data_IF_992366442850
#
_entry.id   IF_992366442850
#
_cell.length_a   1.000
_cell.length_b   1.000
_cell.length_c   1.000
_cell.angle_alpha   90.00
_cell.angle_beta   90.00
_cell.angle_gamma   90.00
#
_symmetry.space_group_name_H-M   'P 1'
#
loop_
_entity.id
_entity.type
_entity.pdbx_description
1 polymer ?
#
# COMPACT_ATOMS: atom_id res chain seq x y z
N UNK A 1 16.12 7.93 -28.90
CA UNK A 1 14.72 6.91 -29.39
C UNK A 1 15.66 6.04 -29.52
N UNK A 2 15.21 4.88 -28.82
CA UNK A 2 13.97 4.12 -28.78
C UNK A 2 13.81 3.65 -27.44
N UNK A 3 12.83 3.55 -26.28
CA UNK A 3 12.86 2.83 -25.11
C UNK A 3 12.61 1.24 -25.87
N UNK A 4 13.94 0.24 -25.67
CA UNK A 4 13.39 -1.15 -26.35
C UNK A 4 12.41 -1.79 -25.12
N UNK A 5 10.90 -2.24 -25.42
CA UNK A 5 9.75 -2.56 -24.76
C UNK A 5 10.78 -3.72 -24.39
N UNK A 6 11.50 -4.07 -23.07
CA UNK A 6 11.64 -5.58 -22.58
C UNK A 6 10.39 -6.18 -22.31
N UNK A 7 10.24 -7.24 -22.75
CA UNK A 7 9.11 -8.01 -22.42
C UNK A 7 8.54 -8.93 -21.00
N UNK A 8 7.15 -8.99 -20.76
CA UNK A 8 7.21 -9.11 -18.96
C UNK A 8 7.70 -10.16 -18.85
N UNK A 9 8.30 -11.06 -19.52
CA UNK A 9 9.24 -12.31 -19.05
C UNK A 9 10.37 -11.88 -18.66
N UNK A 10 11.29 -10.91 -19.32
CA UNK A 10 12.12 -10.13 -19.46
C UNK A 10 12.49 -9.80 -17.87
N UNK A 11 11.35 -8.50 -17.98
CA UNK A 11 11.01 -7.72 -16.52
C UNK A 11 11.39 -8.74 -15.10
N UNK A 12 10.48 -9.89 -15.37
CA UNK A 12 10.28 -10.86 -14.27
C UNK A 12 11.92 -11.50 -14.01
N UNK A 13 12.45 -11.60 -15.26
CA UNK A 13 13.49 -12.45 -15.68
C UNK A 13 13.08 -13.65 -15.87
N UNK A 14 11.94 -14.47 -16.28
CA UNK A 14 12.00 -15.73 -16.31
C UNK A 14 11.62 -16.11 -17.64
N UNK A 15 12.19 -17.27 -18.09
CA UNK A 15 11.71 -17.88 -19.57
C UNK A 15 9.99 -18.03 -19.67
N UNK A 16 9.61 -18.12 -20.89
CA UNK A 16 8.13 -18.40 -21.30
C UNK A 16 7.70 -19.31 -20.47
N UNK A 17 8.18 -20.61 -20.34
CA UNK A 17 7.96 -21.44 -19.71
C UNK A 17 7.22 -21.21 -18.35
N UNK A 18 7.90 -20.17 -18.09
CA UNK A 18 7.86 -20.37 -16.30
C UNK A 18 6.36 -20.87 -15.29
N UNK A 19 6.32 -21.57 -14.31
CA UNK A 19 5.10 -21.64 -13.80
C UNK A 19 4.77 -20.50 -12.72
N UNK A 20 3.25 -20.88 -12.64
CA UNK A 20 2.68 -19.51 -11.54
C UNK A 20 3.37 -19.24 -10.42
N UNK A 21 3.95 -19.92 -9.96
CA UNK A 21 4.84 -20.31 -8.65
C UNK A 21 6.45 -19.76 -8.89
N UNK A 22 7.00 -19.52 -9.85
CA UNK A 22 8.04 -19.08 -10.23
C UNK A 22 7.94 -17.72 -10.49
N UNK A 23 6.64 -17.15 -11.46
CA UNK A 23 6.35 -15.93 -11.72
C UNK A 23 6.27 -15.19 -10.36
N UNK A 24 5.11 -16.12 -9.40
CA UNK A 24 5.25 -15.56 -7.90
C UNK A 24 6.47 -15.34 -7.47
N UNK A 25 7.58 -15.95 -7.37
CA UNK A 25 8.48 -15.84 -6.65
C UNK A 25 9.51 -14.61 -7.14
N UNK A 26 9.65 -14.60 -8.79
CA UNK A 26 10.43 -13.74 -9.49
C UNK A 26 9.93 -12.29 -9.19
N UNK A 27 8.53 -11.95 -9.12
CA UNK A 27 7.78 -11.00 -8.78
C UNK A 27 8.11 -10.21 -7.32
N UNK A 28 8.10 -11.69 -6.24
CA UNK A 28 8.45 -10.70 -4.94
C UNK A 28 9.61 -10.21 -5.12
N UNK A 29 10.84 -11.06 -5.90
CA UNK A 29 12.11 -10.42 -5.43
C UNK A 29 12.61 -9.75 -6.35
N UNK A 30 11.86 -9.11 -7.47
CA UNK A 30 11.77 -8.09 -8.66
C UNK A 30 11.19 -6.79 -7.92
N UNK A 31 10.06 -7.22 -7.06
CA UNK A 31 9.19 -5.97 -6.66
C UNK A 31 10.43 -5.42 -5.62
N UNK A 32 10.49 -6.01 -4.70
CA UNK A 32 11.47 -5.72 -3.50
C UNK A 32 12.58 -4.75 -3.94
N UNK A 33 13.49 -5.22 -5.11
CA UNK A 33 14.66 -4.56 -5.96
C UNK A 33 14.06 -2.96 -6.32
N UNK A 34 13.21 -3.22 -6.79
CA UNK A 34 12.38 -1.82 -7.67
C UNK A 34 11.78 -1.16 -6.38
N UNK A 35 11.37 -1.53 -5.44
CA UNK A 35 10.79 -1.07 -4.65
C UNK A 35 11.75 0.41 -4.38
N UNK A 36 10.85 1.88 -4.39
CA UNK A 36 11.27 3.16 -3.96
C UNK A 36 11.78 3.09 -3.04
N UNK A 37 10.85 2.77 -2.01
CA UNK A 37 11.56 2.94 -0.42
C UNK A 37 12.38 2.12 0.16
N UNK A 38 13.29 1.37 -0.69
CA UNK A 38 14.62 0.77 -0.69
C UNK A 38 15.77 1.03 -1.89
N UNK A 39 15.43 2.15 -2.44
CA UNK A 39 16.32 2.79 -3.24
C UNK A 39 16.08 2.53 -4.59
N UNK A 40 14.94 1.45 -5.09
CA UNK A 40 14.56 1.54 -6.49
C UNK A 40 13.86 2.48 -7.25
N UNK A 41 13.47 2.22 -8.58
CA UNK A 41 13.09 3.34 -9.34
C UNK A 41 11.44 2.97 -9.25
N UNK A 42 10.17 3.75 -9.03
CA UNK A 42 8.79 3.99 -9.20
C UNK A 42 8.48 3.50 -10.70
N UNK A 43 8.99 3.99 -11.97
CA UNK A 43 9.04 3.29 -13.12
C UNK A 43 9.26 1.68 -13.32
N UNK A 44 9.87 1.90 -12.86
CA UNK A 44 10.91 -0.06 -12.38
C UNK A 44 9.75 -0.96 -12.03
N UNK A 45 9.60 -0.22 -10.84
CA UNK A 45 8.54 -0.70 -10.23
C UNK A 45 7.07 -1.27 -10.89
N UNK A 46 6.50 -0.04 -11.31
CA UNK A 46 5.19 -0.03 -12.31
C UNK A 46 5.41 -1.21 -13.55
N UNK A 47 6.77 -1.49 -13.85
CA UNK A 47 6.77 -2.41 -15.24
C UNK A 47 7.01 -4.14 -14.64
N UNK A 48 7.55 -4.08 -13.30
CA UNK A 48 7.35 -5.20 -12.50
C UNK A 48 6.24 -5.59 -12.16
N UNK A 49 5.41 -4.57 -11.95
CA UNK A 49 4.16 -5.01 -11.61
C UNK A 49 3.45 -4.99 -12.60
N UNK A 50 2.91 -4.54 -13.73
CA UNK A 50 2.33 -4.81 -14.51
C UNK A 50 2.47 -6.03 -15.76
N UNK A 51 4.00 -6.48 -15.52
CA UNK A 51 4.41 -7.85 -15.54
C UNK A 51 3.60 -8.95 -15.24
N UNK A 52 4.43 -8.71 -14.04
CA UNK A 52 3.34 -10.06 -12.98
C UNK A 52 2.03 -9.97 -13.09
N UNK A 53 1.14 -8.64 -13.59
CA UNK A 53 -0.35 -9.04 -13.62
C UNK A 53 -0.91 -9.51 -14.27
N UNK A 54 0.15 -8.93 -15.90
CA UNK A 54 0.07 -10.18 -17.15
C UNK A 54 -0.14 -11.37 -16.83
N UNK A 55 1.13 -11.67 -16.49
CA UNK A 55 1.77 -13.50 -16.70
C UNK A 55 1.43 -14.01 -15.43
N UNK A 56 0.48 -13.56 -14.84
CA UNK A 56 0.06 -14.52 -13.58
C UNK A 56 -1.92 -14.79 -13.78
N UNK A 57 -2.17 -14.12 -14.33
CA UNK A 57 -3.68 -14.08 -15.14
C UNK A 57 -3.81 -15.38 -16.18
N UNK A 58 -4.31 -16.42 -16.22
CA UNK A 58 -3.73 -17.17 -17.70
C UNK A 58 -4.94 -16.80 -18.45
N UNK A 59 -5.52 -16.01 -18.81
CA UNK A 59 -6.56 -15.60 -19.86
C UNK A 59 -5.32 -14.47 -20.42
N UNK A 60 -4.97 -13.49 -19.33
CA UNK A 60 -4.16 -12.21 -20.04
C UNK A 60 -2.94 -12.96 -20.28
N UNK A 61 -1.99 -13.82 -19.89
CA UNK A 61 -1.07 -14.55 -20.35
C UNK A 61 -0.84 -14.89 -21.24
N UNK A 62 -2.03 -15.79 -21.84
CA UNK A 62 -2.57 -16.29 -23.07
C UNK A 62 -2.26 -15.68 -24.09
N UNK A 63 -3.26 -14.00 -23.98
CA UNK A 63 -2.92 -13.26 -24.64
C UNK A 63 -2.11 -12.94 -25.15
N UNK A 64 -1.00 -12.31 -24.01
CA UNK A 64 0.16 -11.80 -24.13
C UNK A 64 1.19 -12.59 -24.87
N UNK A 65 1.07 -14.09 -24.42
CA UNK A 65 1.92 -15.27 -25.58
C UNK A 65 1.63 -15.03 -27.14
N UNK A 66 0.16 -14.59 -26.89
CA UNK A 66 -0.37 -14.88 -28.59
C UNK A 66 0.74 -13.46 -29.48
N UNK A 67 0.29 -12.47 -28.76
CA UNK A 67 1.17 -11.18 -29.20
C UNK A 67 2.79 -11.52 -29.05
N UNK A 68 3.25 -11.83 -28.12
CA UNK A 68 4.70 -12.10 -28.12
C UNK A 68 4.80 -13.20 -29.23
N UNK A 69 4.61 -14.09 -29.08
CA UNK A 69 5.10 -15.25 -30.51
C UNK A 69 4.43 -14.82 -31.99
N UNK A 70 4.23 -13.40 -32.26
CA UNK A 70 3.77 -12.86 -33.42
C UNK A 70 4.55 -11.97 -33.70
N UNK A 71 5.36 -11.44 -32.70
CA UNK A 71 6.40 -10.01 -32.67
C UNK A 71 8.20 -10.56 -32.51
N UNK A 72 8.40 -11.71 -31.91
CA UNK A 72 9.59 -12.69 -32.19
C UNK A 72 9.88 -13.37 -33.57
N UNK A 73 10.00 -12.89 -34.97
CA UNK A 73 10.57 -13.57 -35.34
C UNK A 73 12.32 -14.06 -35.25
N UNK A 74 12.53 -15.50 -35.11
CA UNK A 74 13.63 -15.92 -34.72
C UNK A 74 15.36 -14.97 -34.41
N UNK A 75 15.46 -15.22 -33.24
CA UNK A 75 17.27 -15.67 -33.25
C UNK A 75 17.36 -16.35 -32.14
N UNK A 76 18.63 -17.29 -32.14
CA UNK A 76 18.79 -17.91 -30.92
C UNK A 76 20.02 -17.40 -30.35
N UNK A 77 19.88 -17.93 -29.13
CA UNK A 77 20.42 -17.71 -28.14
C UNK A 77 22.50 -17.18 -28.00
N UNK A 78 22.22 -15.98 -27.82
CA UNK A 78 24.22 -16.23 -27.55
C UNK A 78 24.27 -15.59 -26.38
N UNK A 79 25.28 -16.03 -25.79
CA UNK A 79 25.61 -15.53 -24.29
C UNK A 79 25.91 -14.04 -24.37
N UNK A 80 25.81 -13.21 -23.88
CA UNK A 80 26.26 -11.68 -23.41
C UNK A 80 26.96 -12.37 -21.97
N UNK A 81 28.45 -11.92 -21.65
CA UNK A 81 28.99 -11.79 -20.43
C UNK A 81 28.57 -10.27 -20.43
N UNK A 82 28.71 -9.76 -19.05
CA UNK A 82 28.22 -8.40 -18.83
C UNK A 82 29.77 -8.08 -17.69
N UNK A 83 30.64 -7.70 -18.62
CA UNK A 83 32.06 -7.31 -17.67
C UNK A 83 31.66 -5.72 -16.90
N UNK A 84 31.72 -6.15 -15.69
CA UNK A 84 31.47 -4.53 -14.87
C UNK A 84 32.26 -3.78 -15.28
N UNK A 85 31.49 -2.62 -15.34
CA UNK A 85 32.80 -1.17 -15.18
C UNK A 85 33.31 -1.16 -13.65
N UNK A 86 34.62 -1.05 -13.44
CA UNK A 86 34.83 -0.77 -11.89
C UNK A 86 34.81 1.21 -11.15
N UNK A 87 35.04 0.33 -9.97
CA UNK A 87 34.55 2.35 -9.43
C UNK A 87 35.22 3.18 -9.77
N UNK A 88 34.77 4.41 -9.72
CA UNK A 88 35.76 5.37 -9.41
C UNK A 88 35.74 6.63 -10.42
N UNK A 89 34.60 7.64 -10.49
CA UNK A 89 35.01 8.78 -10.67
C UNK A 89 34.17 9.52 -10.13
N UNK A 90 34.19 10.95 -8.91
CA UNK A 90 34.01 11.65 -8.33
C UNK A 90 33.56 12.88 -9.38
N UNK A 91 32.61 13.06 -10.16
CA UNK A 91 32.50 15.01 -11.16
C UNK A 91 31.00 15.14 -10.63
N UNK A 92 30.97 15.86 -9.92
CA UNK A 92 29.53 16.89 -9.77
C UNK A 92 29.21 17.33 -11.07
N UNK A 93 28.51 16.27 -11.82
CA UNK A 93 27.70 17.31 -13.01
C UNK A 93 26.28 17.57 -12.36
N UNK A 94 26.06 19.22 -12.60
CA UNK A 94 24.93 19.56 -12.36
C UNK A 94 23.99 19.91 -13.21
N UNK A 95 23.01 18.59 -13.22
CA UNK A 95 22.06 18.01 -14.19
C UNK A 95 21.48 19.24 -14.14
N UNK A 96 21.30 20.19 -15.01
CA UNK A 96 19.83 20.60 -15.08
C UNK A 96 18.61 20.02 -15.22
N UNK A 97 18.09 19.43 -14.21
CA UNK A 97 16.90 18.79 -14.87
C UNK A 97 15.59 19.44 -15.35
N UNK A 98 14.90 19.09 -16.30
CA UNK A 98 13.91 19.74 -16.86
C UNK A 98 12.10 19.59 -15.86
N UNK A 99 11.73 20.44 -15.51
CA UNK A 99 10.60 20.63 -14.81
C UNK A 99 9.64 19.36 -14.78
N UNK A 100 10.31 18.34 -13.78
CA UNK A 100 9.23 17.07 -14.13
C UNK A 100 8.32 17.20 -13.39
N UNK A 101 7.06 17.18 -13.83
CA UNK A 101 5.59 17.40 -13.13
C UNK A 101 5.75 16.69 -11.65
N UNK A 102 5.48 18.00 -10.48
CA UNK A 102 5.32 17.59 -8.85
C UNK A 102 4.46 16.64 -8.50
N UNK A 103 4.89 15.10 -8.05
CA UNK A 103 4.45 14.37 -8.09
C UNK A 103 4.22 14.31 -6.09
N UNK A 104 3.83 15.24 -5.86
CA UNK A 104 3.75 15.43 -4.06
C UNK A 104 2.39 15.16 -3.64
N UNK A 105 1.96 14.77 -2.54
CA UNK A 105 0.49 13.89 -1.91
C UNK A 105 -0.68 14.99 -2.48
N UNK A 106 -0.52 16.23 -2.35
CA UNK A 106 -1.72 17.03 -2.54
C UNK A 106 -2.10 17.56 -4.33
N UNK A 107 -0.73 16.83 -4.47
CA UNK A 107 -1.34 17.11 -6.17
C UNK A 107 -2.45 16.24 -6.43
N UNK A 108 -2.88 16.31 -7.64
CA UNK A 108 -4.23 15.79 -8.34
C UNK A 108 -3.95 14.18 -8.68
N UNK A 109 -5.07 13.44 -8.37
CA UNK A 109 -4.86 12.15 -8.80
C UNK A 109 -4.37 11.74 -9.96
N UNK A 110 -3.36 10.48 -10.18
CA UNK A 110 -3.07 10.21 -11.20
C UNK A 110 -3.27 8.39 -11.20
N UNK A 111 -4.30 8.04 -12.12
CA UNK A 111 -4.91 6.71 -12.01
C UNK A 111 -3.69 5.70 -12.83
N UNK A 112 -3.15 4.64 -12.39
CA UNK A 112 -2.28 3.63 -12.50
C UNK A 112 -3.13 2.24 -12.62
N UNK A 113 -3.65 1.53 -13.65
CA UNK A 113 -3.76 2.34 -14.85
C UNK A 113 -4.67 3.59 -15.29
N UNK A 114 -4.29 4.35 -16.13
CA UNK A 114 -5.42 5.17 -16.90
C UNK A 114 -6.26 4.68 -16.95
N UNK A 115 -7.64 5.63 -17.12
CA UNK A 115 -8.44 5.06 -17.85
C UNK A 115 -9.37 5.49 -19.08
N UNK A 116 -8.29 6.22 -19.60
CA UNK A 116 -8.61 7.08 -21.25
C UNK A 116 -7.62 5.83 -22.41
N UNK A 117 -6.57 4.92 -21.84
CA UNK A 117 -6.46 4.24 -22.46
C UNK A 117 -7.59 3.01 -23.05
N UNK A 118 -8.38 3.06 -23.72
CA UNK A 118 -9.77 2.85 -24.33
C UNK A 118 -9.35 2.13 -26.22
N UNK A 119 -7.71 2.19 -26.43
CA UNK A 119 -6.97 1.80 -27.53
C UNK A 119 -6.75 0.26 -26.98
N UNK A 120 -6.46 -0.10 -25.88
CA UNK A 120 -5.53 -1.86 -25.58
C UNK A 120 -6.81 -2.39 -25.61
N UNK A 121 -8.49 -1.98 -25.36
CA UNK A 121 -9.15 -3.20 -25.42
C UNK A 121 -9.25 -3.79 -23.72
N UNK A 122 -8.92 -3.35 -22.67
CA UNK A 122 -8.72 -3.85 -21.56
C UNK A 122 -9.89 -3.05 -20.90
N UNK A 123 -10.84 -3.91 -20.78
CA UNK A 123 -11.98 -3.71 -19.72
C UNK A 123 -11.03 -3.07 -18.03
N UNK A 124 -11.50 -1.79 -17.56
CA UNK A 124 -11.09 -1.76 -16.46
C UNK A 124 -11.39 -2.32 -15.22
N UNK A 125 -10.34 -2.59 -14.48
CA UNK A 125 -11.14 -3.61 -13.59
C UNK A 125 -12.16 -3.21 -12.35
N UNK A 126 -12.22 -2.14 -12.35
CA UNK A 126 -13.44 -0.98 -11.47
C UNK A 126 -13.78 -0.12 -12.14
N UNK A 127 -14.88 0.22 -12.22
CA UNK A 127 -15.63 1.80 -12.77
C UNK A 127 -14.61 3.00 -12.07
N UNK A 128 -14.65 3.97 -13.40
CA UNK A 128 -13.71 5.17 -13.45
C UNK A 128 -14.32 5.59 -11.45
N UNK A 129 -15.64 5.86 -11.60
CA UNK A 129 -16.62 6.60 -10.46
C UNK A 129 -16.25 6.02 -9.39
N UNK A 130 -16.10 4.40 -8.71
CA UNK A 130 -15.66 3.58 -7.98
C UNK A 130 -14.36 4.02 -7.80
N UNK A 131 -13.55 4.01 -8.57
CA UNK A 131 -12.17 4.78 -7.96
C UNK A 131 -11.64 6.24 -7.73
N UNK A 132 -12.61 6.74 -8.39
CA UNK A 132 -12.56 7.96 -8.24
C UNK A 132 -12.67 8.24 -6.35
N UNK A 133 -13.81 7.73 -5.78
CA UNK A 133 -14.48 7.94 -4.52
C UNK A 133 -13.47 7.62 -3.97
N UNK A 134 -13.10 8.62 -2.93
CA UNK A 134 -11.95 8.62 -1.68
C UNK A 134 -12.56 7.26 -0.78
N UNK A 135 -14.29 7.19 -0.23
CA UNK A 135 -14.26 6.63 0.92
C UNK A 135 -15.48 5.39 0.26
N UNK A 136 -14.72 4.37 0.77
CA UNK A 136 -15.59 3.09 0.45
C UNK A 136 -15.71 1.88 1.75
N UNK A 137 -16.70 1.48 1.58
CA UNK A 137 -18.08 0.61 2.74
C UNK A 137 -18.61 1.38 3.75
N UNK A 138 -18.56 1.17 4.67
CA UNK A 138 -19.03 1.60 5.84
C UNK A 138 -18.80 1.22 7.20
N UNK A 139 -18.62 1.49 8.01
CA UNK A 139 -18.99 1.23 9.38
C UNK A 139 -19.52 0.43 9.94
N UNK A 140 -19.55 -1.22 10.13
CA UNK A 140 -20.23 -2.15 10.54
C UNK A 140 -21.25 -1.88 11.47
N UNK A 141 -22.77 -2.22 11.42
CA UNK A 141 -23.39 -2.93 12.41
C UNK A 141 -23.41 -3.90 13.06
N UNK A 142 -22.82 -4.38 14.38
CA UNK A 142 -23.12 -5.88 13.86
C UNK A 142 -23.11 -6.67 16.15
N UNK A 143 -24.54 -7.36 16.11
CA UNK A 143 -24.61 -8.02 17.23
C UNK A 143 -25.73 -6.58 18.23
N UNK A 144 -26.47 -7.42 18.96
CA UNK A 144 -27.38 -6.73 19.38
C UNK A 144 -26.94 -5.88 20.88
N UNK A 145 -25.84 -6.13 21.12
CA UNK A 145 -24.71 -5.71 22.44
C UNK A 145 -23.61 -5.31 21.99
N UNK A 146 -23.07 -3.87 22.19
CA UNK A 146 -21.74 -3.34 22.36
C UNK A 146 -21.35 -2.77 21.07
N UNK A 147 -22.36 -3.15 20.28
CA UNK A 147 -22.18 -2.69 18.76
C UNK A 147 -21.86 -1.12 18.48
N UNK A 148 -22.37 -0.33 19.62
CA UNK A 148 -22.61 0.96 19.67
C UNK A 148 -21.19 2.00 19.98
N UNK A 149 -19.96 1.37 21.39
CA UNK A 149 -18.96 1.72 21.57
C UNK A 149 -18.01 1.41 19.78
N UNK A 150 -18.54 0.49 19.22
CA UNK A 150 -17.59 -0.24 18.48
C UNK A 150 -17.86 0.48 17.30
N UNK A 151 -19.01 1.11 16.79
CA UNK A 151 -19.13 1.92 15.44
C UNK A 151 -19.03 3.46 15.81
N UNK A 152 -19.07 3.92 17.47
CA UNK A 152 -18.70 5.43 17.56
C UNK A 152 -17.08 5.42 17.17
N UNK A 153 -16.03 4.34 17.77
CA UNK A 153 -14.58 4.26 17.43
C UNK A 153 -14.55 3.87 15.85
N UNK A 154 -14.80 3.62 15.51
CA UNK A 154 -14.86 3.19 13.79
C UNK A 154 -15.61 4.38 12.67
N UNK A 155 -16.90 5.39 13.21
CA UNK A 155 -17.35 6.43 12.73
C UNK A 155 -16.26 7.47 13.43
N UNK A 156 -15.61 7.75 14.71
CA UNK A 156 -14.51 8.47 14.88
C UNK A 156 -13.20 8.75 13.34
N UNK A 157 -12.74 7.52 13.63
CA UNK A 157 -11.90 7.28 12.60
C UNK A 157 -11.50 7.55 11.20
N UNK A 158 -12.80 7.36 10.97
CA UNK A 158 -13.69 7.76 9.33
C UNK A 158 -13.74 9.32 9.19
N UNK A 159 -14.36 9.87 10.00
CA UNK A 159 -14.29 11.27 10.22
C UNK A 159 -12.87 11.88 10.27
N UNK A 160 -12.37 11.37 11.03
CA UNK A 160 -11.07 12.18 11.38
C UNK A 160 -10.01 11.75 10.09
N UNK A 161 -9.75 11.12 9.41
CA UNK A 161 -9.53 10.61 8.12
C UNK A 161 -10.07 11.73 6.93
N UNK A 162 -11.05 11.44 6.74
CA UNK A 162 -11.98 12.19 5.87
C UNK A 162 -11.64 13.60 6.26
N UNK A 163 -12.00 14.33 7.22
CA UNK A 163 -11.33 15.82 7.74
C UNK A 163 -10.17 16.15 7.54
N UNK A 164 -9.28 15.32 7.45
CA UNK A 164 -7.60 16.01 8.09
C UNK A 164 -6.57 15.16 7.04
N UNK A 165 -6.90 14.04 6.77
CA UNK A 165 -6.51 13.51 5.58
C UNK A 165 -6.77 13.39 3.84
N UNK A 166 -8.12 13.26 3.92
CA UNK A 166 -8.57 13.18 2.55
C UNK A 166 -8.52 14.35 1.55
N UNK A 167 -8.69 15.72 2.41
CA UNK A 167 -8.31 16.76 1.73
C UNK A 167 -6.92 17.03 1.34
N UNK A 168 -5.86 16.69 2.09
CA UNK A 168 -4.74 16.79 1.82
C UNK A 168 -3.67 16.14 0.96
N UNK A 169 -4.60 14.64 0.31
CA UNK A 169 -4.00 13.88 -0.25
C UNK A 169 -4.99 13.08 -0.89
N UNK A 170 -5.12 13.78 -1.96
CA UNK A 170 -6.74 13.67 -3.05
C UNK A 170 -6.49 11.92 -3.68
N UNK A 171 -5.18 11.33 -3.72
CA UNK A 171 -5.27 10.12 -4.30
C UNK A 171 -5.83 9.10 -3.26
N UNK A 172 -5.68 9.36 -1.75
CA UNK A 172 -6.06 8.56 -0.87
C UNK A 172 -7.21 7.78 -1.18
N UNK A 173 -7.72 6.49 -0.40
CA UNK A 173 -8.41 5.66 -0.76
C UNK A 173 -9.13 5.22 0.54
N UNK A 174 -9.83 5.67 1.36
CA UNK A 174 -10.45 4.90 2.48
C UNK A 174 -11.05 3.56 2.39
N UNK A 175 -10.76 2.66 2.72
CA UNK A 175 -11.44 1.29 2.62
C UNK A 175 -12.59 0.83 4.14
N UNK A 176 -13.44 0.45 4.28
CA UNK A 176 -14.18 0.55 5.45
C UNK A 176 -14.59 -1.00 5.27
N UNK A 177 -14.90 -1.88 6.67
CA UNK A 177 -15.12 -3.49 6.50
C UNK A 177 -14.66 -4.20 5.95
N UNK A 178 -13.24 -4.69 5.56
CA UNK A 178 -12.17 -5.31 4.95
C UNK A 178 -12.55 -6.66 6.17
N UNK A 179 -12.37 -7.59 5.50
CA UNK A 179 -11.99 -9.08 5.71
C UNK A 179 -10.33 -8.94 6.17
N UNK A 180 -9.99 -9.73 7.17
CA UNK A 180 -8.57 -10.03 7.72
C UNK A 180 -8.37 -10.77 6.55
N UNK A 181 -7.33 -11.48 6.16
CA UNK A 181 -7.14 -12.76 5.19
C UNK A 181 -6.16 -13.90 6.02
N UNK A 182 -6.12 -13.22 6.93
CA UNK A 182 -5.13 -14.32 7.96
C UNK A 182 -5.81 -15.21 8.88
N UNK A 183 -7.10 -14.60 9.14
CA UNK A 183 -8.12 -15.01 10.27
C UNK A 183 -9.52 -14.93 10.01
N UNK A 184 -10.24 -13.92 8.74
CA UNK A 184 -11.14 -14.02 8.15
C UNK A 184 -12.03 -12.95 9.47
N UNK A 185 -11.38 -12.52 10.62
CA UNK A 185 -11.75 -11.52 11.32
C UNK A 185 -11.55 -9.78 10.66
N UNK A 186 -12.56 -8.67 11.41
CA UNK A 186 -12.40 -7.60 10.69
C UNK A 186 -11.79 -6.90 10.82
N UNK A 187 -10.85 -5.77 9.55
CA UNK A 187 -10.01 -4.75 9.63
C UNK A 187 -11.15 -3.62 9.67
N UNK A 188 -10.43 -2.95 11.02
CA UNK A 188 -12.05 -1.52 10.87
C UNK A 188 -11.50 -0.54 9.28
N UNK A 189 -10.51 -0.46 9.29
CA UNK A 189 -10.17 0.50 8.15
C UNK A 189 -8.96 0.17 7.70
N UNK A 190 -8.79 0.39 6.12
CA UNK A 190 -7.37 0.55 5.43
C UNK A 190 -7.26 1.99 4.59
N UNK A 191 -6.37 2.15 4.61
CA UNK A 191 -5.94 3.70 3.34
C UNK A 191 -5.02 3.64 2.78
N UNK A 192 -4.76 3.98 1.64
CA UNK A 192 -4.22 3.44 0.21
C UNK A 192 -4.50 4.50 -0.35
N UNK A 193 -2.72 4.90 -0.59
CA UNK A 193 -2.14 5.84 -1.54
C UNK A 193 -0.57 5.90 -2.09
N UNK A 194 -1.27 6.07 -3.54
CA UNK A 194 0.04 5.36 -4.15
C UNK A 194 0.65 3.64 -4.13
N UNK A 195 1.66 3.43 -3.38
CA UNK A 195 2.26 2.29 -2.61
C UNK A 195 2.01 2.45 -1.54
N UNK A 196 1.47 2.85 -0.85
CA UNK A 196 1.39 2.69 0.30
C UNK A 196 -0.22 2.29 1.09
N UNK A 197 -0.28 1.15 2.25
CA UNK A 197 -1.27 0.69 2.34
C UNK A 197 -1.30 0.80 4.08
N UNK A 198 -1.71 1.56 4.61
CA UNK A 198 -2.09 1.97 6.18
C UNK A 198 -2.91 0.98 6.01
N UNK A 199 -2.88 -0.05 7.86
CA UNK A 199 -4.15 -0.65 7.97
C UNK A 199 -4.59 0.05 9.94
N UNK A 200 -5.74 0.07 10.09
CA UNK A 200 -6.02 1.30 11.36
C UNK A 200 -6.96 0.58 12.01
N UNK A 201 -6.79 -0.15 13.43
CA UNK A 201 -7.75 -0.63 14.05
C UNK A 201 -8.12 0.56 15.11
N UNK A 202 -8.90 0.41 16.03
CA UNK A 202 -9.46 1.49 16.66
C UNK A 202 -9.97 1.42 18.04
N UNK A 203 -9.78 2.32 19.03
CA UNK A 203 -10.26 1.85 20.39
C UNK A 203 -10.67 3.33 21.27
N UNK A 204 -11.49 2.86 22.15
CA UNK A 204 -11.93 4.33 23.12
C UNK A 204 -11.62 4.31 24.31
N UNK A 205 -10.65 4.65 25.09
CA UNK A 205 -10.41 4.90 26.03
C UNK A 205 -10.55 6.03 26.99
N UNK A 206 -10.91 6.44 28.05
CA UNK A 206 -11.18 7.65 28.77
C UNK A 206 -9.73 8.57 28.86
N UNK A 207 -9.83 9.40 28.85
CA UNK A 207 -8.76 10.57 28.98
C UNK A 207 -7.76 9.88 30.01
N UNK A 208 -6.37 10.38 29.95
CA UNK A 208 -5.32 9.66 30.81
C UNK A 208 -4.24 9.61 30.59
N UNK A 209 -3.24 9.47 31.22
CA UNK A 209 -1.81 8.32 30.46
C UNK A 209 -1.69 7.17 30.79
N UNK A 210 -1.43 6.89 29.50
CA UNK A 210 -1.58 5.39 29.59
C UNK A 210 0.14 4.95 29.07
N UNK A 211 0.79 4.04 29.65
CA UNK A 211 2.02 3.32 29.22
C UNK A 211 2.18 2.29 28.08
N UNK A 212 2.89 2.12 26.93
CA UNK A 212 3.11 1.73 25.98
C UNK A 212 4.51 1.11 26.21
N UNK A 213 4.53 -0.30 25.52
CA UNK A 213 5.70 -1.17 26.45
C UNK A 213 5.88 -1.95 24.82
N UNK A 214 5.39 -1.76 24.09
CA UNK A 214 5.41 -2.12 22.79
C UNK A 214 4.77 -3.44 22.32
N UNK A 215 3.79 -4.31 23.59
CA UNK A 215 2.83 -5.20 23.05
C UNK A 215 1.81 -4.51 24.29
N UNK A 216 1.56 -4.29 25.33
CA UNK A 216 0.39 -4.09 26.02
C UNK A 216 0.30 -2.34 26.92
N UNK A 217 -0.92 -1.70 26.20
CA UNK A 217 -1.03 -0.51 27.37
C UNK A 217 -1.32 -0.69 28.44
N UNK A 218 -0.78 0.19 29.47
CA UNK A 218 -1.05 -0.28 31.16
C UNK A 218 -1.90 1.42 31.43
N UNK A 219 -3.15 1.22 32.56
CA UNK A 219 -3.70 2.37 32.95
C UNK A 219 -3.52 1.96 34.27
N UNK A 220 -3.43 2.99 35.54
CA UNK A 220 -4.26 2.81 36.57
C UNK A 220 -3.67 1.35 36.99
N UNK A 221 -2.85 0.29 36.80
CA UNK A 221 -2.34 -0.94 36.91
C UNK A 221 -2.75 -1.68 36.16
N UNK A 222 -3.79 -1.70 35.17
CA UNK A 222 -4.62 -2.33 34.84
C UNK A 222 -3.49 -2.79 33.15
N UNK A 223 -3.44 -3.94 32.77
CA UNK A 223 -3.10 -3.94 31.27
C UNK A 223 -4.54 -4.10 30.34
N UNK A 224 -4.61 -3.76 29.33
CA UNK A 224 -5.74 -3.42 28.13
C UNK A 224 -4.66 -3.88 27.20
N UNK A 225 -5.16 -4.98 25.91
CA UNK A 225 -4.43 -5.06 24.99
C UNK A 225 -5.21 -4.57 24.11
N UNK A 226 -3.99 -4.08 22.83
CA UNK A 226 -4.31 -3.11 21.60
C UNK A 226 -5.45 -4.79 20.68
N UNK A 227 -5.78 -3.81 19.53
CA UNK A 227 -5.95 -4.84 18.85
C UNK A 227 -4.83 -5.50 17.72
N UNK A 228 -4.91 -6.90 17.60
CA UNK A 228 -3.64 -7.50 16.96
C UNK A 228 -3.42 -7.42 15.55
N UNK A 229 -2.77 -5.76 15.33
CA UNK A 229 -2.96 -5.75 13.80
C UNK A 229 -1.45 -6.38 13.03
N UNK A 230 -0.66 -6.87 13.71
CA UNK A 230 0.15 -7.14 13.18
C UNK A 230 0.47 -8.11 12.27
N UNK A 231 0.17 -9.43 13.09
CA UNK A 231 -0.34 -10.84 11.83
C UNK A 231 -1.23 -10.40 10.53
N UNK A 232 -2.10 -9.23 10.77
CA UNK A 232 -2.85 -9.17 9.11
C UNK A 232 -1.85 -8.01 8.60
N UNK A 233 -0.92 -7.24 9.11
CA UNK A 233 -0.21 -6.43 8.42
C UNK A 233 0.94 -7.19 7.42
N UNK A 234 1.28 -8.28 8.30
CA UNK A 234 2.00 -9.10 8.05
C UNK A 234 1.62 -9.80 6.66
N UNK A 235 0.22 -10.17 6.48
CA UNK A 235 -0.54 -11.12 5.77
C UNK A 235 -0.98 -10.17 4.47
N UNK A 236 -1.25 -9.13 4.93
CA UNK A 236 -1.87 -7.89 4.16
C UNK A 236 -0.51 -8.01 3.15
N UNK A 237 0.45 -7.83 3.85
CA UNK A 237 2.39 -7.34 2.95
C UNK A 237 2.20 -8.69 2.21
N UNK A 238 2.12 -10.14 2.43
CA UNK A 238 2.48 -11.30 1.19
C UNK A 238 1.53 -10.97 0.71
N UNK A 239 0.43 -10.37 0.38
CA UNK A 239 -0.51 -10.33 -0.57
C UNK A 239 -0.56 -8.97 -1.35
N UNK A 240 -0.22 -7.89 -0.92
CA UNK A 240 0.24 -6.89 -1.90
C UNK A 240 1.90 -6.22 -1.61
N UNK A 241 2.67 -7.57 -2.59
CA UNK A 241 3.96 -7.01 -2.48
C UNK A 241 4.26 -5.76 -3.02
N UNK A 242 3.37 -5.48 -3.58
CA UNK A 242 3.89 -3.92 -4.64
C UNK A 242 3.35 -2.75 -3.87
N UNK A 243 2.44 -2.95 -2.47
CA UNK A 243 2.65 -1.96 -1.37
C UNK A 243 3.66 -1.93 -0.20
N UNK A 244 4.20 -1.01 0.14
CA UNK A 244 4.58 -0.95 2.07
C UNK A 244 2.81 -1.37 2.61
N UNK A 245 2.95 -2.07 3.79
CA UNK A 245 1.97 -2.13 4.79
C UNK A 245 2.36 -2.28 5.54
N UNK A 246 1.72 -1.12 6.66
CA UNK A 246 1.96 -1.15 8.09
C UNK A 246 0.36 -0.58 8.94
N UNK A 247 0.78 -0.39 9.86
CA UNK A 247 0.02 -0.30 11.15
C UNK A 247 -0.64 0.74 12.09
N UNK A 248 -1.50 1.01 11.98
CA UNK A 248 -1.58 1.61 13.60
C UNK A 248 -2.86 1.60 14.54
N UNK A 249 -2.70 1.30 15.44
CA UNK A 249 -4.17 1.29 16.70
C UNK A 249 -4.29 2.75 17.23
N UNK A 250 -5.21 3.55 16.52
CA UNK A 250 -5.52 5.16 17.12
C UNK A 250 -6.60 4.37 18.35
N UNK A 251 -6.29 5.66 19.36
CA UNK A 251 -6.75 5.45 20.78
C UNK A 251 -7.54 7.02 21.02
N UNK A 252 -9.17 7.00 20.82
CA UNK A 252 -9.64 7.83 20.94
C UNK A 252 -10.29 8.28 22.30
N UNK A 253 -10.20 9.43 22.59
CA UNK A 253 -10.55 9.87 24.14
C UNK A 253 -12.29 10.11 23.76
N UNK A 254 -13.59 9.90 24.47
CA UNK A 254 -14.59 9.75 24.39
C UNK A 254 -15.43 10.99 24.50
N UNK A 255 -14.05 12.18 24.63
CA UNK A 255 -15.07 13.50 23.84
C UNK A 255 -14.14 14.00 22.70
N UNK A 256 -13.63 13.59 22.02
CA UNK A 256 -13.05 13.79 20.90
C UNK A 256 -11.73 14.83 20.75
N UNK A 257 -11.31 14.85 22.03
CA UNK A 257 -9.96 15.70 22.00
C UNK A 257 -8.97 14.50 21.14
N UNK A 258 -7.74 15.38 20.07
CA UNK A 258 -7.34 14.16 19.24
C UNK A 258 -5.53 14.53 20.11
N UNK A 259 -5.26 15.05 21.48
CA UNK A 259 -3.97 15.26 21.61
C UNK A 259 -4.77 14.07 22.99
N UNK A 260 -5.78 13.59 23.45
CA UNK A 260 -6.18 12.62 24.48
C UNK A 260 -6.49 11.02 23.95
N UNK A 261 -5.96 10.31 24.86
CA UNK A 261 -5.35 10.18 25.71
C UNK A 261 -3.85 10.03 25.66
N UNK A 262 -2.92 10.55 26.26
CA UNK A 262 -1.28 11.02 26.10
C UNK A 262 -1.18 8.96 26.68
N UNK A 263 0.23 9.14 25.43
CA UNK A 263 0.11 7.73 25.20
C UNK A 263 1.87 7.67 25.40
N UNK A 264 2.44 7.27 26.75
CA UNK A 264 4.18 7.38 26.86
C UNK A 264 4.44 6.17 26.56
N UNK A 265 5.46 6.05 25.01
CA UNK A 265 6.18 5.22 25.10
C UNK A 265 7.36 5.15 25.68
N UNK A 266 7.66 3.46 26.75
CA UNK A 266 8.57 3.50 27.32
C UNK A 266 9.71 2.96 26.19
N UNK A 267 11.10 3.63 26.56
CA UNK A 267 12.07 4.30 25.35
C UNK A 267 12.27 2.44 24.40
N UNK A 268 12.39 3.09 23.26
CA UNK A 268 12.68 2.06 22.03
C UNK A 268 13.96 0.63 22.92
N UNK A 269 13.10 -0.80 22.40
CA UNK A 269 14.28 -1.70 22.63
C UNK A 269 15.30 -1.31 21.04
N UNK A 270 16.60 -1.41 21.17
CA UNK A 270 16.62 -0.65 20.00
C UNK A 270 16.94 -1.63 18.31
N UNK A 271 15.89 -2.84 18.31
CA UNK A 271 15.82 -3.98 17.33
C UNK A 271 14.29 -4.03 16.76
N UNK A 272 14.00 -2.99 16.50
CA UNK A 272 12.90 -3.91 15.38
C UNK A 272 12.11 -2.07 15.28
N UNK A 273 11.60 -1.69 14.16
CA UNK A 273 10.53 -1.11 13.89
C UNK A 273 9.24 -2.05 14.24
N UNK A 274 7.95 -1.29 15.36
CA UNK A 274 6.98 -1.40 15.48
C UNK A 274 6.49 -1.81 14.13
N UNK A 275 5.89 -2.68 13.54
CA UNK A 275 5.22 -2.91 12.66
C UNK A 275 3.40 -2.01 12.42
N UNK A 276 3.19 -1.89 13.87
CA UNK A 276 1.93 -1.54 14.31
C UNK A 276 2.22 -0.47 15.02
N UNK A 277 2.03 0.90 14.87
CA UNK A 277 2.63 1.93 16.17
C UNK A 277 0.92 2.56 16.89
N UNK A 278 1.01 2.68 17.93
CA UNK A 278 -0.12 2.93 18.72
C UNK A 278 -0.13 4.34 19.14
N UNK A 279 -1.14 5.19 18.75
CA UNK A 279 -1.32 6.68 19.32
C UNK A 279 -2.26 6.90 19.55
N UNK A 280 -2.32 8.00 19.70
CA UNK A 280 -4.13 9.27 20.34
C UNK A 280 -4.09 9.17 18.55
N UNK A 281 -5.49 10.30 18.11
CA UNK A 281 -5.87 11.03 17.29
C UNK A 281 -4.94 12.15 16.53
N UNK A 282 -3.99 12.95 16.87
CA UNK A 282 -3.52 13.35 16.60
C UNK A 282 -2.26 13.14 15.77
N UNK A 283 -1.87 12.01 16.41
CA UNK A 283 -0.74 11.22 16.03
C UNK A 283 -0.87 10.02 15.01
N UNK A 284 -1.97 10.09 15.19
CA UNK A 284 -2.83 8.98 13.72
C UNK A 284 -2.52 10.09 12.45
N UNK A 285 -3.12 11.78 12.79
CA UNK A 285 -3.01 11.97 11.54
C UNK A 285 -1.54 12.70 11.04
N UNK A 286 -0.61 12.81 12.11
CA UNK A 286 0.67 13.15 11.88
C UNK A 286 1.46 11.61 11.11
N UNK A 287 1.36 10.48 11.46
CA UNK A 287 1.63 9.28 10.95
C UNK A 287 1.52 9.17 9.79
N UNK A 288 0.03 9.09 9.65
CA UNK A 288 -0.31 8.94 8.27
C UNK A 288 0.07 10.06 7.05
N UNK A 289 -0.11 11.05 7.16
CA UNK A 289 0.82 11.99 6.49
C UNK A 289 1.77 11.82 6.11
N UNK A 290 3.08 11.53 7.24
CA UNK A 290 4.04 11.72 6.39
C UNK A 290 4.61 10.41 6.02
N UNK A 291 3.51 8.87 6.73
CA UNK A 291 3.69 7.57 6.27
C UNK A 291 3.04 7.74 4.59
N UNK A 292 1.99 8.42 4.17
CA UNK A 292 1.14 8.23 2.91
C UNK A 292 2.02 9.11 1.82
N UNK A 293 2.73 9.95 2.27
CA UNK A 293 2.93 11.40 1.39
C UNK A 293 4.78 10.89 1.41
N UNK A 294 5.04 10.03 1.70
CA UNK A 294 6.84 9.61 1.79
C UNK A 294 6.91 8.47 0.47
N UNK A 295 6.11 8.57 0.07
CA UNK A 295 5.89 7.12 -1.01
C UNK A 295 6.68 7.59 -2.28
N UNK A 296 6.83 6.67 -3.14
CA UNK A 296 7.53 7.16 -4.61
C UNK A 296 6.42 8.19 -5.46
N UNK A 297 5.34 7.81 -5.31
CA UNK A 297 4.12 8.32 -5.89
C UNK A 297 2.78 8.73 -5.00
N UNK A 298 2.48 9.49 -4.02
CA UNK A 298 2.13 9.63 -3.12
C UNK A 298 0.15 10.15 -3.98
N UNK A 299 0.64 10.52 -4.89
CA UNK A 299 -0.65 11.18 -5.63
C UNK A 299 -1.18 9.98 -6.72
N UNK A 300 -0.70 8.97 -6.71
CA UNK A 300 -1.63 7.46 -7.38
C UNK A 300 -2.66 6.79 -6.57
N UNK A 301 -3.72 6.75 -7.55
CA UNK A 301 -4.67 5.60 -7.19
C UNK A 301 -3.94 4.42 -7.93
N UNK A 302 -3.55 3.44 -7.27
CA UNK A 302 -3.24 2.15 -7.81
C UNK A 302 -4.33 1.38 -7.71
N UNK A 303 -5.18 1.44 -9.04
CA UNK A 303 -5.97 0.57 -9.29
C UNK A 303 -6.39 -0.66 -9.22
N UNK A 304 -5.66 -1.99 -10.09
CA UNK A 304 -5.45 -3.06 -9.05
C UNK A 304 -5.33 -3.28 -7.94
N UNK A 305 -4.61 -2.81 -7.32
CA UNK A 305 -4.53 -2.89 -5.24
C UNK A 305 -6.29 -2.32 -4.98
N UNK A 306 -6.57 -1.18 -5.37
CA UNK A 306 -7.94 -0.95 -4.92
C UNK A 306 -8.74 -2.03 -5.61
N UNK A 307 -9.18 -2.49 -6.71
CA UNK A 307 -9.97 -3.26 -6.77
C UNK A 307 -9.66 -4.29 -6.05
N UNK A 308 -8.34 -5.42 -5.82
CA UNK A 308 -8.40 -6.49 -5.05
C UNK A 308 -8.91 -6.03 -3.73
N UNK A 309 -8.84 -4.74 -3.12
CA UNK A 309 -8.85 -4.20 -1.45
C UNK A 309 -10.69 -4.65 -1.31
N UNK A 310 -11.32 -3.91 -2.95
CA UNK A 310 -12.35 -3.85 -2.43
C UNK A 310 -13.51 -5.33 -2.72
N UNK A 311 -12.93 -6.15 -3.52
CA UNK A 311 -13.24 -7.71 -3.38
C UNK A 311 -13.46 -8.10 -2.57
N UNK A 312 -12.01 -7.53 -1.07
CA UNK A 312 -12.09 -8.21 0.27
C UNK A 312 -13.19 -7.83 1.30
N UNK A 313 -14.31 -6.67 0.84
CA UNK A 313 -15.18 -6.17 1.37
C UNK A 313 -16.37 -7.23 1.62
N UNK A 314 -16.55 -8.01 0.76
CA UNK A 314 -17.63 -9.31 1.17
C UNK A 314 -17.42 -10.31 1.52
#
# INVERSE_FOLDING_TARGET
>A
MTQGSSSHYQVLRLPVTATDKEIKVAYRKAARRAHPDHGGDAAVFRQVTLAYETLIDPKRRAAYDRSYAHGTGATPAEGAHFDAPAAGSRASATVHRPNSPRNTAGDAPVYVPPFEDRESGSVPLIPAEIAARQVHGMPRKRGIFGAEARIQREMRTVQLISRQILPAIPAARLINGLQSPADNSHIDHALLSGYRLALIGSMLLPKGAYAWNGSTLTHGGRAIAPPQLAHIVRRMQDIFPELNVTGWTVIHSPDGNLHEPVIDHHRRSPRGHETVQVVNGAGLVRGLKEFLSSGPAPNTVNVPALARLLRGMH
#
